data_IF_510880983483
#
_entry.id   IF_510880983483
#
_cell.length_a   1.000
_cell.length_b   1.000
_cell.length_c   1.000
_cell.angle_alpha   90.00
_cell.angle_beta   90.00
_cell.angle_gamma   90.00
#
_symmetry.space_group_name_H-M   'P 1'
#
loop_
_entity.id
_entity.type
_entity.pdbx_description
1 polymer ?
#
# COMPACT_ATOMS: atom_id res chain seq x y z
N UNK A 1 9.15 -9.46 8.86
CA UNK A 1 10.47 -9.17 8.40
C UNK A 1 10.27 -10.09 6.53
N UNK A 2 9.79 -11.66 6.40
CA UNK A 2 10.22 -11.47 5.22
C UNK A 2 9.06 -10.90 3.63
N UNK A 3 7.73 -10.54 4.34
CA UNK A 3 7.55 -9.94 2.94
C UNK A 3 7.35 -8.39 3.08
N UNK A 4 7.22 -7.78 4.25
CA UNK A 4 7.89 -6.19 3.85
C UNK A 4 9.50 -5.80 4.08
N UNK A 5 10.13 -6.72 4.01
CA UNK A 5 11.02 -6.10 3.32
C UNK A 5 11.70 -6.82 1.95
N UNK A 6 10.38 -7.50 1.26
CA UNK A 6 10.36 -7.28 -0.23
C UNK A 6 9.77 -6.22 -1.17
N UNK A 7 8.47 -5.93 0.11
CA UNK A 7 7.74 -4.87 -0.25
C UNK A 7 9.09 -3.51 -0.55
N UNK A 8 9.52 -3.25 0.33
CA UNK A 8 10.68 -2.40 0.41
C UNK A 8 11.49 -2.37 -0.90
N UNK A 9 12.19 -3.68 -0.62
CA UNK A 9 13.06 -3.78 -2.19
C UNK A 9 12.61 -3.14 -3.44
N UNK A 10 11.06 -3.60 -3.31
CA UNK A 10 10.32 -3.25 -4.67
C UNK A 10 10.29 -2.04 -4.89
N UNK A 11 10.06 -1.62 -3.50
CA UNK A 11 9.72 0.36 -3.54
C UNK A 11 10.88 0.83 -4.45
N UNK A 12 12.15 0.48 -3.75
CA UNK A 12 13.29 1.15 -4.10
C UNK A 12 13.76 1.62 -5.69
N UNK A 13 12.91 0.31 -6.30
CA UNK A 13 13.26 -0.12 -7.63
C UNK A 13 11.65 0.69 -8.35
N UNK A 14 11.41 0.52 -7.99
CA UNK A 14 9.76 1.43 -8.50
C UNK A 14 10.04 2.95 -8.84
N UNK A 15 10.56 3.86 -7.61
CA UNK A 15 10.89 5.08 -7.53
C UNK A 15 12.08 5.47 -7.90
N UNK A 16 13.02 4.26 -8.74
CA UNK A 16 14.14 4.85 -9.54
C UNK A 16 13.40 4.99 -10.75
N UNK A 17 12.45 3.21 -11.28
CA UNK A 17 11.92 3.43 -12.54
C UNK A 17 11.07 4.99 -12.93
N UNK A 18 10.40 5.30 -11.62
CA UNK A 18 9.65 6.77 -11.95
C UNK A 18 11.03 7.96 -12.16
N UNK A 19 11.86 7.98 -11.58
CA UNK A 19 12.93 8.73 -12.34
C UNK A 19 13.09 8.89 -13.79
N UNK A 20 12.93 7.56 -14.75
CA UNK A 20 13.23 7.54 -16.14
C UNK A 20 12.18 8.76 -16.88
N UNK A 21 12.42 9.66 -17.87
CA UNK A 21 11.89 10.27 -18.61
C UNK A 21 10.50 9.47 -19.51
N UNK A 22 10.96 8.45 -19.70
CA UNK A 22 10.38 7.55 -20.15
C UNK A 22 9.66 6.43 -19.59
N UNK A 23 9.52 7.03 -18.46
CA UNK A 23 8.55 5.77 -17.79
C UNK A 23 7.17 6.42 -18.07
N UNK A 24 5.96 5.38 -18.26
CA UNK A 24 4.55 5.27 -18.50
C UNK A 24 4.07 6.01 -17.23
N UNK A 25 3.29 6.86 -17.57
CA UNK A 25 2.42 7.94 -16.97
C UNK A 25 1.75 6.96 -15.49
N UNK A 26 1.03 6.00 -15.96
CA UNK A 26 0.38 4.45 -15.15
C UNK A 26 1.48 3.07 -14.76
N UNK A 27 1.10 2.93 -13.37
CA UNK A 27 1.80 1.45 -12.75
C UNK A 27 0.28 0.33 -12.73
N UNK A 28 0.69 -0.74 -13.38
CA UNK A 28 -0.55 -1.93 -13.20
C UNK A 28 1.10 -2.67 -11.86
N UNK A 29 0.29 -3.17 -10.72
CA UNK A 29 1.29 -4.02 -10.12
C UNK A 29 0.18 -5.31 -9.98
N UNK A 30 0.45 -6.08 -10.27
CA UNK A 30 -0.17 -7.39 -10.04
C UNK A 30 0.14 -8.30 -9.29
N UNK A 31 -0.68 -8.26 -7.69
CA UNK A 31 -0.33 -9.17 -7.29
C UNK A 31 -1.53 -9.79 -5.77
N UNK A 32 -1.32 -10.56 -4.98
CA UNK A 32 -1.77 -11.18 -4.10
C UNK A 32 -2.88 -9.91 -3.14
N UNK A 33 -3.83 -10.14 -2.28
CA UNK A 33 -4.44 -9.08 -1.28
C UNK A 33 -3.52 -8.69 -0.44
N UNK A 34 -2.79 -10.09 0.13
CA UNK A 34 -1.85 -9.98 1.75
C UNK A 34 -0.83 -8.52 0.84
N UNK A 35 -0.01 -8.62 -0.26
CA UNK A 35 0.73 -8.16 -0.58
C UNK A 35 0.29 -6.56 -1.03
N UNK A 36 -0.49 -6.67 -1.47
CA UNK A 36 -1.69 -5.09 -2.00
C UNK A 36 -1.64 -4.11 -0.61
N UNK A 37 -2.07 -4.97 0.19
CA UNK A 37 -2.16 -4.27 1.74
C UNK A 37 -1.20 -3.68 2.31
N UNK A 38 0.30 -4.68 2.41
CA UNK A 38 1.15 -4.42 2.85
C UNK A 38 2.40 -3.27 1.93
N UNK A 39 1.82 -3.14 0.60
CA UNK A 39 2.25 -2.05 -0.02
C UNK A 39 1.49 -0.91 0.20
N UNK A 40 0.36 -0.87 0.00
CA UNK A 40 -0.40 0.21 1.18
C UNK A 40 0.14 0.89 1.96
N UNK A 41 0.16 -0.32 3.35
CA UNK A 41 0.90 0.14 4.54
C UNK A 41 2.25 0.82 4.42
N UNK A 42 2.79 0.40 3.44
CA UNK A 42 4.17 0.80 3.22
C UNK A 42 4.02 2.67 2.64
N UNK A 43 2.97 2.21 1.98
CA UNK A 43 3.31 3.90 0.61
C UNK A 43 2.60 4.57 1.31
N UNK A 44 1.01 4.86 2.15
CA UNK A 44 0.71 5.35 3.02
C UNK A 44 0.91 5.84 4.67
N UNK A 45 1.83 5.32 5.01
CA UNK A 45 2.55 4.94 6.40
C UNK A 45 1.74 4.88 7.05
N UNK A 46 0.66 3.40 7.12
CA UNK A 46 -0.26 3.00 8.12
C UNK A 46 0.74 2.27 9.10
N UNK A 47 0.06 2.22 10.89
CA UNK A 47 0.82 1.74 11.46
C UNK A 47 0.15 0.28 11.36
N UNK A 48 0.47 -0.49 12.19
CA UNK A 48 0.39 -2.07 12.23
C UNK A 48 -1.59 -2.11 12.71
N UNK A 49 -1.85 -1.68 13.57
CA UNK A 49 -2.95 -1.85 13.81
C UNK A 49 -3.98 -1.23 12.98
N UNK A 50 -3.96 -0.31 11.91
CA UNK A 50 -4.89 -0.06 10.77
C UNK A 50 -4.88 -1.20 9.82
N UNK A 51 -3.35 -1.22 9.55
CA UNK A 51 -3.02 -2.87 8.32
C UNK A 51 -4.53 -3.63 9.01
N UNK A 52 -3.25 -4.54 10.12
CA UNK A 52 -4.59 -5.62 10.71
C UNK A 52 -5.89 -5.52 10.70
N UNK A 53 -6.36 -4.38 11.04
CA UNK A 53 -7.84 -4.03 10.63
C UNK A 53 -8.42 -4.13 9.12
N UNK A 54 -8.03 -4.21 8.29
CA UNK A 54 -8.09 -4.40 6.81
C UNK A 54 -8.56 -5.88 6.44
N UNK A 55 -9.63 -6.40 5.81
CA UNK A 55 -9.92 -7.06 4.90
C UNK A 55 -8.75 -7.27 4.13
N UNK A 56 -8.64 -8.75 3.21
CA UNK A 56 -8.01 -8.46 1.93
C UNK A 56 -9.06 -8.10 1.22
N UNK A 57 -8.89 -7.97 -0.31
CA UNK A 57 -9.64 -7.47 -1.34
C UNK A 57 -9.98 -8.86 -2.05
N UNK A 58 -11.29 -8.88 -2.37
CA UNK A 58 -11.62 -10.01 -3.06
C UNK A 58 -10.79 -10.43 -4.63
N UNK A 59 -11.35 -11.75 -5.08
CA UNK A 59 -10.58 -11.92 -6.20
C UNK A 59 -10.94 -10.90 -7.43
N UNK A 60 -9.69 -10.63 -8.17
CA UNK A 60 -9.91 -9.56 -9.34
C UNK A 60 -10.04 -8.29 -8.60
N UNK A 61 -10.39 -8.24 -7.02
CA UNK A 61 -10.59 -6.60 -7.06
C UNK A 61 -9.53 -5.77 -6.97
N UNK A 62 -9.40 -4.62 -7.24
CA UNK A 62 -8.31 -3.43 -7.71
C UNK A 62 -8.28 -2.38 -6.58
N UNK A 63 -7.25 -1.68 -6.82
CA UNK A 63 -7.23 -0.65 -5.85
C UNK A 63 -6.41 0.17 -6.59
N UNK A 64 -6.56 1.83 -6.34
CA UNK A 64 -5.95 2.73 -7.66
C UNK A 64 -5.61 3.38 -6.47
N UNK A 65 -4.09 4.02 -6.32
CA UNK A 65 -3.50 4.97 -6.20
C UNK A 65 -3.78 6.61 -6.63
N UNK A 66 -4.48 7.23 -6.37
CA UNK A 66 -4.58 8.70 -7.14
C UNK A 66 -3.60 9.91 -6.70
N UNK A 67 -2.52 10.65 -7.39
CA UNK A 67 -1.88 11.43 -7.73
C UNK A 67 -2.77 12.48 -7.43
N UNK A 68 -2.93 13.13 -5.85
CA UNK A 68 -3.92 14.35 -5.86
C UNK A 68 -3.11 15.83 -5.84
N UNK A 69 -3.30 16.91 -5.89
CA UNK A 69 -3.00 17.84 -6.38
C UNK A 69 -2.27 18.56 -5.83
N UNK A 70 -2.04 17.42 -4.17
CA UNK A 70 -1.07 18.34 -3.04
C UNK A 70 0.33 17.34 -3.30
N UNK A 71 0.37 16.58 -4.00
CA UNK A 71 1.63 15.74 -4.97
C UNK A 71 1.61 14.41 -4.30
N UNK A 72 0.54 13.78 -3.32
CA UNK A 72 0.60 12.73 -2.84
C UNK A 72 -0.36 11.81 -3.23
N UNK A 73 -0.13 10.71 -3.04
CA UNK A 73 -0.97 9.66 -3.21
C UNK A 73 -2.05 8.97 -2.41
N UNK A 74 -3.37 8.44 -3.31
CA UNK A 74 -4.58 8.47 -1.96
C UNK A 74 -5.19 7.30 -2.92
N UNK A 75 -6.09 6.43 -1.82
CA UNK A 75 -6.67 5.44 -2.43
C UNK A 75 -8.06 5.88 -3.26
N UNK A 76 -8.35 5.21 -3.81
CA UNK A 76 -9.77 5.86 -4.87
C UNK A 76 -10.59 5.47 -3.54
N UNK A 77 -10.60 4.48 -3.21
CA UNK A 77 -11.72 3.74 -2.30
C UNK A 77 -10.80 2.82 -1.18
N UNK A 78 -11.25 2.85 -0.03
CA UNK A 78 -10.83 2.42 1.53
C UNK A 78 -10.55 0.46 1.02
N UNK A 79 -9.79 0.04 1.91
CA UNK A 79 -10.36 -1.49 2.13
C UNK A 79 -11.45 -1.54 2.88
N UNK A 80 -11.99 -2.25 3.26
CA UNK A 80 -12.88 -3.13 3.78
C UNK A 80 -12.26 -3.43 5.34
N UNK A 81 -12.55 -3.22 6.27
CA UNK A 81 -12.54 -3.45 7.84
C UNK A 81 -13.87 -4.22 8.19
N UNK A 82 -12.81 -5.34 9.12
CA UNK A 82 -13.33 -6.71 9.61
C UNK A 82 -13.74 -5.84 10.98
N UNK A 83 -12.84 -4.69 12.12
CA UNK A 83 -12.36 -4.12 13.22
C UNK A 83 -12.00 -2.92 13.14
N UNK A 84 -12.78 -3.08 14.02
CA UNK A 84 -12.09 -0.95 14.41
C UNK A 84 -10.70 -1.36 15.09
N UNK A 85 -9.64 -0.35 13.98
CA UNK A 85 -8.03 -0.44 14.93
C UNK A 85 -7.65 -0.29 16.32
N UNK A 86 -7.43 -1.26 17.27
CA UNK A 86 -6.84 -0.89 18.07
C UNK A 86 -5.75 -0.15 18.77
N UNK A 87 -5.04 0.73 19.29
CA UNK A 87 -4.05 0.94 19.05
C UNK A 87 -3.23 0.20 20.10
N UNK A 88 -1.97 -0.49 19.78
CA UNK A 88 -0.83 -0.85 20.52
C UNK A 88 -0.45 0.11 21.46
N UNK A 89 -0.85 -0.52 23.05
CA UNK A 89 -0.45 0.59 24.28
C UNK A 89 1.07 0.45 23.76
N UNK A 90 1.39 1.95 24.49
CA UNK A 90 3.40 2.49 24.16
C UNK A 90 3.62 0.76 24.66
N UNK A 91 3.91 0.25 24.69
CA UNK A 91 5.63 -0.91 25.56
C UNK A 91 6.62 -0.04 25.37
N UNK A 92 6.17 0.73 26.79
CA UNK A 92 7.46 1.58 27.58
C UNK A 92 8.83 0.24 27.37
#
# INVERSE_FOLDING_TARGET
ADVYDRVDAFLESLWRSFQDPAHPPNVLLVTHGLTMRLFCMRWLHWNVAEFESLSNPGNGETRVLLLGSDGRYHLDRPFERWCTPKPYGRTG
#
